data_IF_370888406447
#
_entry.id   IF_370888406447
#
_cell.length_a   1.000
_cell.length_b   1.000
_cell.length_c   1.000
_cell.angle_alpha   90.00
_cell.angle_beta   90.00
_cell.angle_gamma   90.00
#
_symmetry.space_group_name_H-M   'P 1'
#
loop_
_entity.id
_entity.type
_entity.pdbx_description
1 polymer ?
#
# COMPACT_ATOMS: atom_id res chain seq x y z
N UNK A 1 45.93 -34.63 47.35
CA UNK A 1 46.04 -33.43 46.50
C UNK A 1 45.35 -33.95 45.05
N UNK A 2 44.21 -33.58 44.96
CA UNK A 2 43.19 -32.51 45.75
C UNK A 2 41.94 -33.49 44.24
N UNK A 3 41.14 -34.38 45.41
CA UNK A 3 39.63 -33.52 45.66
C UNK A 3 38.63 -33.28 44.64
N UNK A 4 37.58 -33.56 43.94
CA UNK A 4 36.74 -33.83 42.89
C UNK A 4 35.22 -32.53 43.68
N UNK A 5 34.97 -31.87 43.16
CA UNK A 5 33.50 -30.83 43.95
C UNK A 5 32.99 -30.74 42.87
N UNK A 6 31.70 -31.30 42.59
CA UNK A 6 30.75 -30.88 41.47
C UNK A 6 29.64 -29.81 42.31
N UNK A 7 29.91 -28.86 41.44
CA UNK A 7 28.91 -28.17 42.14
C UNK A 7 27.53 -27.85 41.00
N UNK A 8 26.40 -28.07 41.48
CA UNK A 8 25.62 -28.31 40.75
C UNK A 8 24.32 -27.00 41.44
N UNK A 9 24.54 -25.89 40.97
CA UNK A 9 23.84 -24.96 41.40
C UNK A 9 22.09 -25.72 41.00
N UNK A 10 21.73 -26.11 42.24
CA UNK A 10 19.89 -26.06 42.26
C UNK A 10 19.16 -24.42 42.10
N UNK A 11 18.77 -24.13 41.55
CA UNK A 11 17.49 -22.89 41.47
C UNK A 11 16.61 -23.31 42.31
N UNK A 12 16.44 -22.57 43.69
CA UNK A 12 15.74 -22.56 44.73
C UNK A 12 14.52 -21.67 44.17
N UNK A 13 13.00 -21.97 43.76
CA UNK A 13 12.25 -21.37 43.81
C UNK A 13 11.24 -21.38 45.05
N UNK A 14 11.39 -19.97 45.13
CA UNK A 14 10.26 -19.88 46.67
C UNK A 14 8.80 -20.15 46.21
N UNK A 15 8.50 -20.69 46.98
CA UNK A 15 6.78 -21.34 46.78
C UNK A 15 6.48 -19.72 47.41
N UNK A 16 5.56 -18.78 46.59
CA UNK A 16 4.65 -17.88 46.94
C UNK A 16 3.61 -18.46 47.46
N UNK A 17 3.46 -17.97 49.02
CA UNK A 17 2.38 -18.06 49.60
C UNK A 17 1.05 -17.52 49.15
N UNK A 18 0.00 -17.85 48.53
CA UNK A 18 -1.01 -17.58 48.24
C UNK A 18 -1.91 -16.26 49.31
N UNK A 19 -1.93 -14.99 48.89
CA UNK A 19 -2.93 -14.15 48.88
C UNK A 19 -2.93 -12.86 48.58
N UNK A 20 -3.20 -13.29 47.46
CA UNK A 20 -3.80 -11.75 46.02
C UNK A 20 -5.57 -12.83 45.73
N UNK A 21 -6.22 -11.82 46.16
CA UNK A 21 -7.24 -11.91 45.61
C UNK A 21 -7.44 -11.18 44.03
N UNK A 22 -7.34 -12.67 43.26
CA UNK A 22 -7.36 -12.97 41.66
C UNK A 22 -8.39 -11.64 41.28
N UNK A 23 -7.80 -10.58 40.86
CA UNK A 23 -8.97 -9.70 39.68
C UNK A 23 -8.65 -10.57 38.57
N UNK A 24 -9.99 -11.62 38.54
CA UNK A 24 -10.37 -11.88 37.15
C UNK A 24 -10.73 -11.27 36.42
N UNK A 25 -10.50 -10.38 35.08
CA UNK A 25 -10.88 -9.03 34.53
C UNK A 25 -11.56 -10.17 33.35
N UNK A 26 -12.45 -10.53 32.90
CA UNK A 26 -13.49 -11.09 31.78
C UNK A 26 -12.37 -10.87 30.69
N UNK A 27 -12.26 -12.48 30.11
CA UNK A 27 -11.55 -12.50 28.47
C UNK A 27 -12.50 -11.13 27.47
N UNK A 28 -13.39 -10.82 27.67
CA UNK A 28 -13.76 -10.30 26.33
C UNK A 28 -13.56 -8.41 26.93
N UNK A 29 -13.23 -8.16 28.08
CA UNK A 29 -12.97 -6.82 28.90
C UNK A 29 -11.40 -6.82 28.54
N UNK A 30 -10.42 -7.35 28.55
CA UNK A 30 -8.90 -8.15 28.05
C UNK A 30 -8.81 -7.73 26.74
N UNK A 31 -9.79 -8.19 26.18
CA UNK A 31 -9.95 -8.47 24.38
C UNK A 31 -10.20 -7.00 24.14
N UNK A 32 -11.07 -5.92 24.61
CA UNK A 32 -11.35 -5.02 24.35
C UNK A 32 -10.33 -3.86 24.72
N UNK A 33 -9.52 -4.06 26.45
CA UNK A 33 -8.09 -3.52 26.45
C UNK A 33 -6.99 -2.96 25.04
N UNK A 34 -7.25 -4.62 24.88
CA UNK A 34 -6.11 -4.60 24.79
C UNK A 34 -6.17 -4.36 23.03
N UNK A 35 -6.77 -4.63 22.01
CA UNK A 35 -7.31 -4.09 20.90
C UNK A 35 -7.34 -2.93 20.99
N UNK A 36 -7.51 -1.45 21.93
CA UNK A 36 -6.98 -0.28 21.87
C UNK A 36 -5.65 0.16 21.79
N UNK A 37 -4.62 -1.05 22.04
CA UNK A 37 -2.69 -0.58 22.10
C UNK A 37 -2.41 -0.58 21.05
N UNK A 38 -1.37 0.17 20.95
CA UNK A 38 -0.84 0.15 19.68
C UNK A 38 0.05 -1.19 19.49
N UNK A 39 0.22 -1.28 18.33
CA UNK A 39 0.69 -3.13 17.60
C UNK A 39 2.05 -2.74 18.50
N UNK A 40 3.04 -2.19 18.60
CA UNK A 40 4.09 -1.82 19.23
C UNK A 40 4.22 -2.76 20.91
N UNK A 41 2.97 -2.14 21.21
CA UNK A 41 2.88 -2.45 22.87
C UNK A 41 2.35 -3.89 22.64
N UNK A 42 1.13 -4.41 22.07
CA UNK A 42 0.48 -5.65 21.69
C UNK A 42 1.69 -6.79 21.20
N UNK A 43 2.98 -6.42 20.73
CA UNK A 43 4.19 -6.96 20.31
C UNK A 43 5.15 -7.83 21.46
N UNK A 44 5.10 -7.03 22.55
CA UNK A 44 5.49 -6.83 23.56
C UNK A 44 5.03 -7.82 24.87
N UNK A 45 3.27 -7.93 24.81
CA UNK A 45 2.73 -8.49 25.23
C UNK A 45 2.43 -9.74 25.00
N UNK A 46 2.78 -10.33 23.77
CA UNK A 46 2.98 -12.01 23.23
C UNK A 46 3.87 -12.55 24.31
N UNK A 47 4.76 -11.70 24.93
CA UNK A 47 5.66 -12.75 26.29
C UNK A 47 4.99 -12.12 27.57
N UNK A 48 4.19 -12.17 27.64
CA UNK A 48 3.10 -11.96 29.01
C UNK A 48 2.87 -13.52 29.54
N UNK A 49 2.25 -13.97 28.69
CA UNK A 49 1.80 -15.10 29.12
C UNK A 49 1.13 -16.13 27.60
N UNK A 50 1.29 -17.48 27.46
CA UNK A 50 0.59 -18.30 26.63
C UNK A 50 -0.47 -17.94 25.68
N UNK A 51 -1.70 -17.84 26.61
CA UNK A 51 -3.34 -16.95 26.27
C UNK A 51 -2.85 -15.92 25.46
N UNK A 52 -2.49 -14.27 25.67
CA UNK A 52 -1.96 -13.33 25.28
C UNK A 52 -1.40 -13.79 23.75
N UNK A 53 0.19 -14.69 23.82
CA UNK A 53 0.90 -15.02 22.76
C UNK A 53 -0.42 -15.28 21.14
N UNK A 54 -1.26 -16.16 21.91
CA UNK A 54 -2.08 -16.99 21.41
C UNK A 54 -3.07 -16.41 20.37
N UNK A 55 -3.58 -15.15 20.90
CA UNK A 55 -4.99 -14.51 20.72
C UNK A 55 -4.31 -13.14 19.87
N UNK A 56 -3.45 -12.62 20.44
CA UNK A 56 -2.35 -11.73 19.79
C UNK A 56 -1.99 -11.94 18.37
N UNK A 57 -1.54 -13.24 18.16
CA UNK A 57 -0.81 -13.87 16.96
C UNK A 57 -1.71 -14.80 16.12
N UNK A 58 -2.27 -14.85 16.57
CA UNK A 58 -3.95 -16.18 15.72
C UNK A 58 -4.92 -15.35 15.43
N UNK A 59 -5.37 -15.15 16.41
CA UNK A 59 -6.97 -14.65 16.67
C UNK A 59 -7.53 -13.58 15.42
N UNK A 60 -8.24 -13.59 14.26
CA UNK A 60 -8.09 -12.54 13.19
C UNK A 60 -9.51 -11.86 13.85
N UNK A 61 -10.24 -12.33 14.69
CA UNK A 61 -11.42 -11.52 15.31
C UNK A 61 -10.60 -10.26 16.12
N UNK A 62 -9.84 -10.71 16.62
CA UNK A 62 -8.53 -9.61 17.47
C UNK A 62 -8.27 -8.81 16.61
N UNK A 63 -7.17 -9.35 15.22
CA UNK A 63 -6.95 -8.39 14.24
C UNK A 63 -7.82 -7.08 13.64
N UNK A 64 -9.50 -7.63 13.46
CA UNK A 64 -10.08 -7.08 12.98
C UNK A 64 -10.58 -5.98 14.17
N UNK A 65 -10.87 -6.44 14.85
CA UNK A 65 -11.37 -5.33 15.97
C UNK A 65 -10.14 -4.54 16.90
N UNK A 66 -8.60 -4.83 16.74
CA UNK A 66 -7.83 -3.81 17.06
C UNK A 66 -7.44 -3.16 15.22
N UNK A 67 -7.96 -3.12 14.27
CA UNK A 67 -7.86 -2.52 13.19
C UNK A 67 -9.01 -1.33 13.47
N UNK A 68 -10.32 -1.83 13.03
CA UNK A 68 -11.47 -0.99 13.54
C UNK A 68 -11.47 0.06 15.27
N UNK A 69 -10.43 -0.37 16.16
CA UNK A 69 -10.24 0.42 17.38
C UNK A 69 -9.12 1.10 16.73
N UNK A 70 -8.10 1.34 16.08
CA UNK A 70 -6.94 1.93 15.16
C UNK A 70 -7.79 3.24 14.60
N UNK A 71 -8.58 2.98 13.70
CA UNK A 71 -9.51 3.61 12.49
C UNK A 71 -10.24 5.14 13.24
N UNK A 72 -11.31 4.26 14.52
CA UNK A 72 -11.85 5.18 15.05
C UNK A 72 -11.25 6.01 16.20
N UNK A 73 -9.98 6.10 16.69
CA UNK A 73 -9.55 6.46 17.39
C UNK A 73 -7.95 7.29 17.11
N UNK A 74 -7.50 6.89 15.72
CA UNK A 74 -6.24 7.76 15.21
C UNK A 74 -6.33 8.86 15.06
N UNK A 75 -5.94 9.90 15.71
CA UNK A 75 -5.95 11.19 15.76
C UNK A 75 -4.86 11.88 15.15
N UNK A 76 -3.62 11.11 14.84
CA UNK A 76 -2.27 11.05 14.42
C UNK A 76 -2.22 10.58 12.96
N UNK A 77 -2.52 11.10 11.75
CA UNK A 77 -2.67 9.93 10.62
C UNK A 77 -1.10 10.71 9.75
N UNK A 78 -0.63 9.34 9.60
CA UNK A 78 0.52 9.42 9.00
C UNK A 78 0.70 8.61 7.30
N UNK A 79 1.57 9.66 6.61
CA UNK A 79 1.74 9.01 5.65
C UNK A 79 3.04 7.92 5.48
N UNK A 80 3.34 6.80 4.63
CA UNK A 80 4.93 6.48 4.36
C UNK A 80 4.61 6.60 3.01
N UNK A 81 6.20 7.04 2.75
CA UNK A 81 6.59 7.11 1.34
C UNK A 81 7.98 6.55 1.44
N UNK A 82 8.72 6.49 0.57
CA UNK A 82 10.37 5.81 0.54
C UNK A 82 10.91 6.82 -0.28
N UNK A 83 12.22 7.37 0.29
CA UNK A 83 13.28 7.88 0.11
C UNK A 83 14.03 6.79 -0.85
N UNK A 84 14.67 7.13 -2.27
CA UNK A 84 15.89 6.36 -2.47
C UNK A 84 17.17 6.76 -2.36
N UNK A 85 17.57 6.22 -1.49
CA UNK A 85 19.05 6.45 -1.38
C UNK A 85 19.94 7.39 -2.23
N UNK A 86 20.93 8.50 -1.78
CA UNK A 86 21.55 9.27 -3.05
C UNK A 86 22.93 8.13 -3.48
N UNK A 87 23.30 7.03 -2.20
CA UNK A 87 23.87 6.42 -2.79
C UNK A 87 23.42 5.16 -3.93
N UNK A 88 24.45 4.92 -4.98
CA UNK A 88 23.86 3.53 -5.87
C UNK A 88 23.43 2.26 -5.15
N UNK A 89 24.15 2.71 -3.61
CA UNK A 89 23.01 0.98 -2.92
C UNK A 89 21.96 0.86 -2.89
N UNK A 90 21.39 0.25 -4.10
CA UNK A 90 20.48 -0.89 -4.49
C UNK A 90 20.14 -1.34 -4.11
N UNK A 91 20.53 -2.20 -2.83
CA UNK A 91 20.01 -3.30 -1.77
C UNK A 91 19.76 -2.84 -0.39
N UNK A 92 19.10 -1.33 -0.46
CA UNK A 92 18.81 -0.70 0.61
C UNK A 92 18.15 0.38 0.77
N UNK A 93 16.19 0.03 1.21
CA UNK A 93 15.59 1.47 0.99
C UNK A 93 15.30 2.48 2.47
N UNK A 94 15.04 2.98 3.03
CA UNK A 94 14.71 3.91 4.17
C UNK A 94 13.32 3.74 3.04
N UNK A 95 11.91 3.03 4.20
CA UNK A 95 10.50 3.49 3.87
C UNK A 95 10.61 4.80 5.59
N UNK A 96 9.91 6.01 4.68
CA UNK A 96 10.01 6.91 6.09
C UNK A 96 8.25 7.05 6.25
N UNK A 97 8.10 7.52 7.96
CA UNK A 97 6.43 7.74 8.19
C UNK A 97 6.67 9.46 8.31
N UNK A 98 5.79 10.13 7.58
CA UNK A 98 5.86 11.64 7.73
C UNK A 98 4.60 11.71 7.98
N UNK A 99 4.50 13.04 9.08
CA UNK A 99 3.44 13.01 9.73
C UNK A 99 2.52 14.26 8.73
N UNK A 100 1.75 14.87 9.72
CA UNK A 100 0.68 15.72 8.60
C UNK A 100 1.16 16.85 7.88
N UNK A 101 2.13 17.52 8.84
CA UNK A 101 2.67 18.36 8.37
C UNK A 101 4.17 18.18 7.44
N UNK A 102 3.85 16.57 7.13
CA UNK A 102 5.13 15.75 6.38
C UNK A 102 6.37 16.12 6.67
N UNK A 103 6.84 16.43 8.23
CA UNK A 103 7.96 16.34 8.79
C UNK A 103 8.28 14.98 9.25
N UNK A 104 9.57 14.45 9.09
CA UNK A 104 10.09 13.52 9.48
C UNK A 104 11.04 13.42 10.80
N UNK A 105 10.08 13.10 11.86
CA UNK A 105 10.73 13.95 12.88
C UNK A 105 11.73 12.53 13.69
N UNK A 106 12.52 11.78 12.82
CA UNK A 106 14.10 10.79 13.26
C UNK A 106 12.52 9.66 13.13
N UNK A 107 11.44 9.24 12.81
CA UNK A 107 10.79 7.60 12.91
C UNK A 107 11.28 6.35 11.70
N UNK A 108 12.10 5.93 12.49
CA UNK A 108 12.45 4.53 12.06
C UNK A 108 11.74 4.08 10.82
N UNK A 109 13.25 4.17 10.31
CA UNK A 109 13.45 3.73 8.52
C UNK A 109 13.21 2.21 8.87
N UNK A 110 12.37 1.61 8.36
CA UNK A 110 12.07 0.37 8.43
C UNK A 110 13.39 -0.07 7.34
N UNK A 111 14.13 -0.74 7.92
CA UNK A 111 15.43 -1.35 7.29
C UNK A 111 15.47 -2.79 7.07
N UNK A 112 15.14 -2.85 5.92
CA UNK A 112 14.43 -4.56 5.44
C UNK A 112 16.41 -5.01 4.76
N UNK A 113 16.46 -6.21 5.53
CA UNK A 113 17.88 -6.77 5.21
C UNK A 113 17.15 -8.35 4.12
N UNK A 114 17.88 -7.28 3.00
CA UNK A 114 17.25 -8.96 1.88
C UNK A 114 18.52 -9.97 1.55
N UNK A 115 18.29 -11.04 1.58
CA UNK A 115 19.57 -11.99 1.33
C UNK A 115 19.83 -11.96 0.14
N UNK A 116 21.27 -12.04 -0.03
CA UNK A 116 22.46 -12.04 -0.53
C UNK A 116 22.24 -12.82 -2.32
N UNK A 117 21.13 -13.29 -1.72
CA UNK A 117 21.21 -14.79 -2.92
C UNK A 117 20.21 -13.79 -4.28
N UNK A 118 19.20 -12.28 -3.77
CA UNK A 118 18.59 -12.11 -4.70
C UNK A 118 18.70 -10.70 -4.11
N UNK A 119 19.42 -9.74 -4.46
CA UNK A 119 19.65 -8.49 -4.58
C UNK A 119 18.25 -7.81 -4.84
N UNK A 120 17.46 -7.73 -4.08
CA UNK A 120 16.72 -5.91 -4.33
C UNK A 120 17.22 -4.77 -4.80
N UNK A 121 16.83 -4.44 -5.96
CA UNK A 121 17.05 -3.15 -6.51
C UNK A 121 15.38 -1.85 -5.81
N UNK A 122 15.76 -1.31 -4.72
CA UNK A 122 14.75 0.00 -4.80
C UNK A 122 14.87 0.90 -6.11
N UNK A 123 15.45 1.20 -6.57
CA UNK A 123 15.30 1.92 -7.61
C UNK A 123 14.63 1.76 -8.63
N UNK A 124 13.17 2.44 -8.59
CA UNK A 124 11.92 1.98 -9.56
C UNK A 124 11.09 1.12 -8.56
N UNK A 125 11.23 1.00 -7.27
CA UNK A 125 10.23 0.34 -6.48
C UNK A 125 8.83 1.13 -7.04
N UNK A 126 7.92 0.25 -6.21
CA UNK A 126 6.36 1.05 -6.49
C UNK A 126 5.47 0.57 -5.36
N UNK A 127 5.19 1.64 -4.37
CA UNK A 127 3.97 1.23 -3.60
C UNK A 127 2.66 1.35 -4.43
N UNK A 128 2.29 -0.09 -4.62
CA UNK A 128 1.08 -0.07 -5.76
C UNK A 128 -0.49 -0.28 -5.39
N UNK A 129 -0.72 -0.80 -3.81
CA UNK A 129 -1.74 -0.16 -2.86
C UNK A 129 -1.23 -0.49 -1.54
N UNK A 130 -2.58 -0.39 -0.81
CA UNK A 130 -2.62 -0.46 0.57
C UNK A 130 -4.07 -0.91 0.88
N UNK A 131 -3.82 -1.49 2.36
CA UNK A 131 -5.08 -2.58 2.56
C UNK A 131 -4.95 -2.93 4.31
N UNK A 132 -5.55 -2.29 4.87
CA UNK A 132 -5.48 -2.64 6.25
C UNK A 132 -4.50 -2.43 7.13
N UNK A 133 -3.47 -1.74 7.03
CA UNK A 133 -2.14 -1.59 6.96
C UNK A 133 -1.26 -2.19 6.69
N UNK A 134 -1.30 -3.12 5.67
CA UNK A 134 -0.68 -3.61 4.56
C UNK A 134 -0.22 -3.20 3.62
N UNK A 135 0.84 -2.73 3.30
CA UNK A 135 1.69 -2.39 1.76
C UNK A 135 2.01 -3.38 0.92
N UNK A 136 1.53 -3.11 0.21
CA UNK A 136 2.01 -4.03 -1.27
C UNK A 136 3.60 -3.18 -2.24
N UNK A 137 4.06 -3.59 -2.41
CA UNK A 137 5.07 -3.19 -3.31
C UNK A 137 5.58 -4.22 -4.15
N UNK A 138 5.90 -3.79 -5.41
CA UNK A 138 6.40 -4.02 -6.53
C UNK A 138 7.76 -3.76 -6.47
N UNK A 139 8.81 -4.63 -6.54
CA UNK A 139 9.83 -4.62 -6.68
C UNK A 139 11.40 -5.35 -7.62
N UNK A 140 12.06 -4.07 -8.02
CA UNK A 140 12.91 -4.75 -9.20
C UNK A 140 13.56 -5.63 -8.50
N UNK A 141 14.55 -6.59 -9.12
CA UNK A 141 15.62 -7.54 -8.86
C UNK A 141 16.48 -7.53 -9.67
N UNK A 142 17.25 -7.34 -8.98
CA UNK A 142 19.09 -7.47 -9.63
C UNK A 142 19.08 -9.07 -10.09
N UNK A 143 19.74 -9.11 -11.53
CA UNK A 143 20.67 -10.64 -11.19
C UNK A 143 22.21 -10.19 -10.12
N UNK A 144 22.46 -11.46 -9.72
CA UNK A 144 23.03 -11.93 -9.02
C UNK A 144 24.97 -10.98 -8.74
N UNK A 145 24.75 -10.41 -10.15
CA UNK A 145 25.98 -10.26 -10.99
C UNK A 145 26.36 -8.13 -10.50
N UNK A 146 24.97 -7.41 -10.20
CA UNK A 146 24.91 -6.05 -10.36
C UNK A 146 25.11 -5.54 -11.25
N UNK A 147 24.46 -6.12 -12.72
CA UNK A 147 24.48 -5.64 -14.00
C UNK A 147 23.39 -5.38 -14.35
N UNK A 148 22.85 -4.25 -13.69
CA UNK A 148 21.74 -3.82 -14.45
C UNK A 148 22.74 -3.71 -16.39
N UNK A 149 22.67 -4.69 -17.03
CA UNK A 149 22.21 -4.92 -18.28
C UNK A 149 21.92 -3.81 -19.17
N UNK A 150 22.75 -2.59 -19.15
CA UNK A 150 22.60 -1.25 -20.37
C UNK A 150 22.30 -2.08 -21.63
N UNK A 151 21.39 -1.43 -22.28
CA UNK A 151 21.07 -1.75 -24.03
C UNK A 151 20.59 -3.20 -23.78
N UNK A 152 19.26 -3.82 -23.23
CA UNK A 152 17.85 -4.73 -23.33
C UNK A 152 18.40 -5.92 -22.37
N UNK A 153 19.22 -5.88 -21.42
CA UNK A 153 18.67 -6.83 -19.78
C UNK A 153 17.51 -6.58 -19.06
N UNK A 154 17.15 -8.24 -18.47
CA UNK A 154 15.85 -8.47 -18.54
C UNK A 154 15.53 -7.80 -16.79
N UNK A 155 14.59 -7.17 -16.38
CA UNK A 155 14.64 -6.65 -14.72
C UNK A 155 13.47 -7.62 -14.67
N UNK A 156 13.63 -8.51 -13.88
CA UNK A 156 12.62 -9.41 -13.15
C UNK A 156 12.10 -8.33 -11.99
N UNK A 157 10.96 -8.89 -11.79
CA UNK A 157 10.32 -8.07 -10.59
C UNK A 157 9.76 -9.31 -9.65
N UNK A 158 9.25 -8.55 -7.99
CA UNK A 158 8.80 -10.07 -7.22
C UNK A 158 7.57 -8.36 -6.57
N UNK A 159 6.85 -9.24 -5.74
CA UNK A 159 6.05 -8.44 -4.71
C UNK A 159 6.28 -8.72 -3.14
N UNK A 160 6.34 -7.18 -2.93
CA UNK A 160 6.33 -7.74 -1.20
C UNK A 160 5.18 -6.85 -0.14
N UNK A 161 4.51 -7.69 0.24
CA UNK A 161 3.74 -7.35 1.22
C UNK A 161 4.14 -7.45 2.56
N UNK A 162 4.83 -6.09 3.10
CA UNK A 162 4.94 -5.00 3.54
C UNK A 162 3.89 -4.66 4.97
N UNK A 163 4.39 -5.25 6.79
CA UNK A 163 3.67 -4.22 7.96
C UNK A 163 4.55 -3.78 8.47
N UNK A 164 4.50 -2.78 8.50
CA UNK A 164 5.54 -1.59 9.16
C UNK A 164 5.10 -1.83 10.55
N UNK A 165 3.89 -1.50 11.16
CA UNK A 165 4.07 -1.97 12.31
C UNK A 165 4.05 -2.70 13.10
N UNK A 166 4.77 -4.21 12.63
CA UNK A 166 5.03 -4.98 13.36
C UNK A 166 6.65 -5.87 12.41
N UNK A 167 7.39 -5.01 11.65
CA UNK A 167 7.94 -4.80 10.85
C UNK A 167 8.05 -6.46 10.20
N UNK A 168 7.29 -6.98 9.73
CA UNK A 168 6.98 -8.18 9.08
C UNK A 168 7.07 -7.60 7.36
N UNK A 169 7.42 -8.75 6.47
CA UNK A 169 7.28 -8.81 5.47
C UNK A 169 7.38 -10.10 5.24
N UNK A 170 6.33 -9.94 4.02
CA UNK A 170 6.22 -11.29 2.97
C UNK A 170 6.67 -11.49 1.51
N UNK A 171 7.25 -12.21 0.85
CA UNK A 171 7.76 -12.37 -0.69
C UNK A 171 6.96 -12.75 -1.31
N UNK A 172 5.96 -12.28 -2.49
CA UNK A 172 5.18 -13.09 -3.05
C UNK A 172 6.05 -13.06 -4.86
N UNK A 173 6.64 -14.59 -5.05
CA UNK A 173 7.12 -14.43 -6.19
C UNK A 173 5.72 -14.73 -7.50
N UNK A 174 5.77 -14.70 -8.19
CA UNK A 174 5.06 -14.81 -9.67
C UNK A 174 4.74 -16.02 -9.87
N UNK A 175 3.86 -16.49 -10.49
CA UNK A 175 3.28 -17.91 -11.16
C UNK A 175 3.94 -17.99 -12.42
N UNK A 176 4.55 -17.60 -13.03
CA UNK A 176 5.33 -17.50 -13.97
C UNK A 176 6.34 -18.00 -14.19
N UNK A 177 6.91 -18.65 -15.17
CA UNK A 177 8.57 -19.07 -15.26
C UNK A 177 9.05 -18.19 -16.15
N UNK A 178 8.54 -17.22 -17.21
CA UNK A 178 8.98 -17.19 -18.31
C UNK A 178 9.34 -15.81 -18.05
N UNK A 179 11.57 -16.00 -18.06
CA UNK A 179 12.46 -14.65 -18.00
C UNK A 179 12.34 -13.69 -18.98
N UNK A 180 11.74 -13.63 -19.62
CA UNK A 180 12.12 -12.59 -21.14
C UNK A 180 10.36 -11.72 -20.81
N UNK A 181 11.19 -10.59 -19.60
CA UNK A 181 10.23 -9.39 -19.82
C UNK A 181 10.91 -7.80 -20.04
N UNK A 182 10.68 -7.40 -21.03
CA UNK A 182 11.45 -6.17 -21.01
C UNK A 182 9.99 -5.42 -20.22
N UNK A 183 9.21 -5.58 -19.60
CA UNK A 183 7.93 -5.09 -19.06
C UNK A 183 8.42 -3.62 -17.89
N UNK A 184 8.92 -2.42 -18.62
CA UNK A 184 8.27 -1.41 -17.63
C UNK A 184 7.24 -1.68 -16.57
N UNK A 185 7.44 -1.31 -15.55
CA UNK A 185 5.93 -1.24 -14.38
C UNK A 185 4.41 -0.97 -15.28
N UNK A 186 4.22 -0.45 -16.52
CA UNK A 186 3.20 -0.51 -17.17
C UNK A 186 2.51 -1.10 -17.40
N UNK A 187 3.10 -2.66 -17.93
CA UNK A 187 2.26 -4.09 -18.84
C UNK A 187 2.04 -5.12 -17.22
N UNK A 188 2.09 -4.49 -15.89
CA UNK A 188 2.04 -5.56 -14.81
C UNK A 188 0.87 -4.80 -13.87
N UNK A 189 -0.44 -5.15 -13.74
CA UNK A 189 -1.22 -4.37 -12.90
C UNK A 189 -1.46 -4.92 -11.24
N UNK A 190 -0.77 -4.77 -10.45
CA UNK A 190 -1.20 -5.35 -9.50
C UNK A 190 -2.00 -4.47 -8.07
N UNK A 191 -2.95 -5.15 -7.54
CA UNK A 191 -3.65 -4.50 -6.54
C UNK A 191 -3.96 -6.04 -5.37
N UNK A 192 -3.69 -5.11 -3.65
CA UNK A 192 -3.50 -5.96 -2.90
C UNK A 192 -5.21 -5.44 -2.26
N UNK A 193 -5.52 -6.25 -1.53
CA UNK A 193 -6.95 -5.92 -0.68
C UNK A 193 -7.54 -7.44 0.12
N UNK A 194 -8.81 -7.02 0.30
CA UNK A 194 -9.53 -7.40 1.14
C UNK A 194 -10.56 -8.30 0.62
N UNK A 195 -11.19 -9.48 0.24
CA UNK A 195 -12.23 -9.95 0.04
C UNK A 195 -12.72 -10.21 1.60
N UNK A 196 -14.36 -9.33 1.49
CA UNK A 196 -14.85 -9.06 2.71
C UNK A 196 -15.55 -10.03 3.28
N UNK A 197 -16.61 -10.82 2.63
CA UNK A 197 -17.37 -11.59 3.65
C UNK A 197 -16.60 -13.50 3.53
N UNK A 198 -15.41 -12.91 2.82
CA UNK A 198 -15.02 -14.74 3.55
C UNK A 198 -13.44 -14.35 4.11
N UNK A 199 -13.36 -12.60 4.57
CA UNK A 199 -12.14 -12.57 5.26
C UNK A 199 -11.02 -12.67 4.77
N UNK A 200 -10.98 -12.57 3.47
CA UNK A 200 -9.66 -13.08 2.51
C UNK A 200 -8.64 -12.19 2.28
N UNK A 201 -7.41 -12.05 2.55
CA UNK A 201 -6.04 -11.04 1.59
C UNK A 201 -5.96 -11.96 0.56
N UNK A 202 -6.08 -11.00 -0.49
CA UNK A 202 -5.90 -11.10 -2.01
C UNK A 202 -5.41 -10.49 -2.77
N UNK A 203 -4.60 -10.79 -3.65
CA UNK A 203 -3.47 -10.06 -3.94
C UNK A 203 -4.03 -10.25 -5.64
N UNK A 204 -4.48 -8.81 -6.35
CA UNK A 204 -4.52 -9.63 -7.89
C UNK A 204 -3.46 -9.06 -8.97
N UNK A 205 -3.13 -9.97 -10.04
CA UNK A 205 -2.04 -9.63 -10.82
C UNK A 205 -2.83 -9.86 -12.29
N UNK A 206 -2.53 -8.65 -13.54
CA UNK A 206 -2.78 -8.52 -14.66
C UNK A 206 -2.12 -8.31 -15.11
N UNK A 207 -1.52 -9.28 -16.16
CA UNK A 207 -0.21 -9.50 -17.03
C UNK A 207 -0.63 -9.20 -18.17
N UNK A 208 0.09 -8.67 -19.26
CA UNK A 208 0.11 -9.24 -20.69
C UNK A 208 1.03 -9.88 -20.93
N UNK A 209 0.61 -10.83 -22.12
CA UNK A 209 2.12 -12.27 -22.73
C UNK A 209 2.52 -11.41 -24.12
N UNK A 210 3.26 -12.22 -24.52
CA UNK A 210 4.08 -11.37 -25.95
C UNK A 210 2.89 -11.54 -26.96
N UNK A 211 2.30 -12.27 -27.10
CA UNK A 211 0.89 -12.58 -28.09
C UNK A 211 -0.08 -11.63 -28.22
N UNK A 212 0.12 -10.71 -26.74
CA UNK A 212 -0.73 -9.55 -26.39
C UNK A 212 -2.39 -9.71 -25.84
N UNK A 213 -2.10 -11.25 -25.21
CA UNK A 213 -3.43 -11.66 -24.42
C UNK A 213 -2.96 -10.88 -23.02
N UNK A 214 -4.07 -10.61 -22.12
CA UNK A 214 -4.00 -10.45 -20.83
C UNK A 214 -4.29 -12.16 -19.78
N UNK A 215 -3.57 -12.03 -18.86
CA UNK A 215 -3.95 -13.29 -17.58
C UNK A 215 -4.38 -12.68 -16.80
N UNK A 216 -4.89 -12.99 -15.84
CA UNK A 216 -5.58 -12.79 -14.76
C UNK A 216 -5.04 -13.59 -13.62
N UNK A 217 -4.09 -13.25 -12.75
CA UNK A 217 -3.44 -14.22 -11.42
C UNK A 217 -4.20 -13.94 -10.30
N UNK A 218 -4.59 -14.69 -9.15
CA UNK A 218 -4.70 -14.25 -7.72
C UNK A 218 -4.60 -15.12 -6.81
N UNK A 219 -3.90 -14.32 -6.22
CA UNK A 219 -3.17 -15.20 -4.73
C UNK A 219 -3.53 -14.66 -3.62
N UNK A 220 -3.93 -16.01 -2.98
CA UNK A 220 -4.53 -16.08 -1.66
C UNK A 220 -3.86 -16.37 -0.86
N UNK A 221 -3.67 -14.74 0.30
CA UNK A 221 -2.50 -14.98 1.17
C UNK A 221 -3.28 -16.01 2.42
N UNK A 222 -4.66 -16.96 2.22
CA UNK A 222 -5.08 -18.04 3.42
C UNK A 222 -4.19 -19.45 2.78
N UNK A 223 -4.13 -19.30 1.63
CA UNK A 223 -3.50 -20.43 0.68
C UNK A 223 -2.34 -20.90 0.42
N UNK A 224 -1.80 -19.01 0.36
CA UNK A 224 -0.17 -18.76 0.24
C UNK A 224 -0.35 -19.78 -1.35
N UNK A 225 -1.35 -19.51 -2.61
CA UNK A 225 -1.29 -19.84 -3.84
C UNK A 225 -1.59 -18.93 -4.79
N UNK A 226 -1.34 -19.69 -5.84
CA UNK A 226 -2.17 -18.54 -7.11
C UNK A 226 -3.03 -19.04 -7.42
N UNK A 227 -4.04 -18.78 -8.36
CA UNK A 227 -4.83 -19.12 -9.13
C UNK A 227 -5.00 -18.32 -10.39
N UNK A 228 -5.16 -19.02 -11.55
CA UNK A 228 -5.19 -17.93 -13.06
C UNK A 228 -6.98 -18.29 -13.11
N UNK A 229 -7.13 -16.93 -13.10
CA UNK A 229 -8.35 -17.13 -13.64
C UNK A 229 -8.70 -16.57 -14.99
N UNK A 230 -9.48 -17.90 -15.53
CA UNK A 230 -9.49 -18.29 -16.64
C UNK A 230 -10.95 -17.65 -17.28
N UNK A 231 -10.97 -15.78 -17.43
CA UNK A 231 -12.22 -14.85 -17.70
C UNK A 231 -12.34 -14.95 -19.29
N UNK A 232 -12.58 -15.15 -20.03
CA UNK A 232 -13.28 -15.12 -21.41
C UNK A 232 -13.79 -13.33 -21.64
N UNK A 233 -12.85 -12.41 -20.93
CA UNK A 233 -13.61 -11.05 -20.89
C UNK A 233 -12.93 -10.27 -22.38
N UNK A 234 -13.87 -9.67 -22.85
CA UNK A 234 -13.69 -8.93 -23.83
C UNK A 234 -12.66 -7.85 -23.23
N UNK A 235 -12.52 -7.30 -21.84
CA UNK A 235 -12.61 -6.13 -20.97
C UNK A 235 -10.70 -6.76 -21.12
N UNK A 236 -10.18 -6.78 -21.75
CA UNK A 236 -9.00 -7.76 -22.15
C UNK A 236 -8.44 -6.63 -23.37
N UNK A 237 -9.26 -6.20 -23.87
CA UNK A 237 -8.64 -5.26 -25.60
C UNK A 237 -8.54 -4.21 -25.66
N UNK A 238 -7.87 -3.78 -24.40
CA UNK A 238 -7.54 -2.17 -24.43
C UNK A 238 -6.36 -1.83 -23.69
N UNK A 239 -5.49 -0.32 -23.64
CA UNK A 239 -4.16 -0.22 -23.51
C UNK A 239 -4.78 0.11 -22.05
N UNK A 240 -3.48 0.21 -20.82
CA UNK A 240 -3.85 0.30 -19.63
C UNK A 240 -2.80 2.10 -19.49
N UNK A 241 -3.99 2.72 -18.79
CA UNK A 241 -3.49 3.89 -18.15
C UNK A 241 -2.36 3.20 -17.26
N UNK A 242 -1.44 4.19 -17.19
CA UNK A 242 0.09 3.81 -16.18
C UNK A 242 -0.01 3.76 -14.71
N UNK A 243 -1.24 4.31 -14.36
CA UNK A 243 -1.40 4.15 -12.47
C UNK A 243 -1.51 3.11 -12.01
N UNK A 244 -1.52 2.83 -10.89
CA UNK A 244 -1.62 1.89 -10.18
C UNK A 244 -3.04 1.71 -9.86
N UNK A 245 -3.41 0.03 -9.76
CA UNK A 245 -4.76 0.10 -8.90
C UNK A 245 -4.93 0.71 -7.51
N UNK A 246 -6.21 0.62 -7.27
CA UNK A 246 -6.98 0.80 -6.17
C UNK A 246 -7.77 -0.53 -5.39
N UNK A 247 -7.89 -0.21 -4.07
CA UNK A 247 -8.32 -1.15 -3.57
C UNK A 247 -8.95 -0.20 -2.63
N UNK A 248 -10.59 -0.53 -2.94
CA UNK A 248 -11.88 -0.01 -2.43
C UNK A 248 -13.11 -1.01 -1.85
N UNK A 249 -13.47 -1.27 -0.93
CA UNK A 249 -14.70 -2.07 -0.25
C UNK A 249 -14.38 -3.73 -0.92
N UNK A 250 -13.80 -4.06 -1.12
CA UNK A 250 -13.87 -5.32 -1.45
C UNK A 250 -13.61 -5.68 -2.87
N UNK A 251 -13.59 -4.31 -3.68
CA UNK A 251 -13.27 -4.34 -4.87
C UNK A 251 -11.76 -3.80 -5.50
N UNK A 252 -10.89 -4.09 -6.57
CA UNK A 252 -9.66 -3.59 -6.91
C UNK A 252 -10.12 -2.92 -8.14
N UNK A 253 -9.61 -1.54 -8.57
CA UNK A 253 -10.14 -0.85 -9.25
C UNK A 253 -8.82 -0.72 -10.30
N UNK A 254 -9.29 -0.37 -11.91
CA UNK A 254 -8.30 0.41 -13.02
C UNK A 254 -8.76 0.96 -13.51
N UNK A 255 -8.32 2.42 -13.87
CA UNK A 255 -8.91 2.98 -15.06
C UNK A 255 -8.29 2.21 -16.58
N UNK A 256 -9.32 2.65 -17.59
CA UNK A 256 -8.61 1.84 -18.61
C UNK A 256 -8.77 2.44 -19.64
N UNK A 257 -8.25 2.51 -20.91
CA UNK A 257 -8.55 3.80 -21.96
C UNK A 257 -8.90 2.59 -23.23
N UNK A 258 -9.97 2.77 -23.90
CA UNK A 258 -10.59 2.10 -24.97
C UNK A 258 -9.77 3.07 -25.91
N UNK A 259 -9.30 1.79 -26.79
CA UNK A 259 -8.00 1.81 -28.03
C UNK A 259 -8.55 2.37 -29.36
N UNK A 260 -9.84 1.76 -29.74
CA UNK A 260 -10.59 2.36 -30.68
C UNK A 260 -11.33 4.20 -30.71
N UNK A 261 -11.71 4.88 -29.92
CA UNK A 261 -12.27 6.02 -29.64
C UNK A 261 -11.03 7.01 -28.59
N UNK A 262 -10.49 6.63 -27.55
CA UNK A 262 -10.08 6.99 -26.59
C UNK A 262 -11.17 7.00 -25.62
N UNK A 263 -12.30 7.00 -25.71
CA UNK A 263 -12.82 6.89 -23.84
C UNK A 263 -12.51 5.99 -23.17
N UNK A 264 -12.76 6.74 -21.58
CA UNK A 264 -12.31 5.78 -20.49
C UNK A 264 -13.33 4.98 -19.88
N UNK A 265 -13.06 3.84 -19.17
CA UNK A 265 -13.93 3.63 -18.28
C UNK A 265 -13.17 3.22 -17.21
N UNK A 266 -13.91 2.97 -16.05
CA UNK A 266 -13.23 2.20 -14.84
C UNK A 266 -13.61 0.53 -14.63
N UNK A 267 -12.42 -0.07 -14.65
CA UNK A 267 -12.77 -1.44 -14.89
C UNK A 267 -12.38 -1.81 -12.90
N UNK A 268 -13.52 -2.71 -12.20
CA UNK A 268 -13.59 -3.20 -11.16
C UNK A 268 -13.82 -5.09 -11.19
N UNK A 269 -12.75 -5.48 -10.40
CA UNK A 269 -12.70 -6.76 -9.68
C UNK A 269 -13.06 -7.13 -8.58
N UNK A 270 -14.07 -7.74 -8.09
CA UNK A 270 -14.48 -7.83 -7.48
C UNK A 270 -13.54 -9.25 -7.02
N UNK A 271 -13.40 -9.19 -5.71
CA UNK A 271 -12.34 -10.00 -4.77
C UNK A 271 -12.90 -11.39 -4.61
N UNK A 272 -14.47 -11.47 -4.08
CA UNK A 272 -15.40 -11.94 -3.08
C UNK A 272 -15.96 -13.24 -4.49
N UNK A 273 -16.40 -12.46 -5.49
CA UNK A 273 -17.14 -13.07 -6.68
C UNK A 273 -15.69 -13.40 -7.45
N UNK A 274 -14.74 -12.84 -7.92
CA UNK A 274 -13.60 -13.40 -8.70
C UNK A 274 -13.66 -12.70 -10.41
N UNK A 275 -14.65 -11.94 -10.48
CA UNK A 275 -15.54 -11.74 -11.42
C UNK A 275 -15.31 -10.08 -11.87
N UNK A 276 -15.05 -9.84 -13.09
CA UNK A 276 -15.27 -7.94 -13.83
C UNK A 276 -16.29 -7.36 -13.83
N UNK A 277 -16.20 -6.41 -13.39
CA UNK A 277 -17.65 -5.66 -13.35
C UNK A 277 -17.14 -4.12 -13.87
N UNK A 278 -17.60 -2.98 -14.79
CA UNK A 278 -17.24 -1.73 -15.08
C UNK A 278 -18.21 -0.31 -13.89
N UNK A 279 -17.14 0.93 -14.26
CA UNK A 279 -18.17 1.65 -13.56
C UNK A 279 -18.01 2.70 -14.49
N UNK A 280 -18.90 3.73 -14.73
CA UNK A 280 -18.53 4.81 -15.77
C UNK A 280 -18.45 6.08 -14.75
N UNK A 281 -17.23 6.55 -15.36
CA UNK A 281 -16.20 7.83 -14.76
C UNK A 281 -17.28 8.99 -15.21
N UNK A 282 -17.24 10.01 -13.76
CA UNK A 282 -17.67 11.22 -14.12
C UNK A 282 -17.10 11.67 -15.26
N UNK A 283 -18.37 13.04 -15.90
CA UNK A 283 -18.77 13.55 -16.79
C UNK A 283 -17.28 13.95 -17.23
N UNK A 284 -16.78 13.83 -18.48
CA UNK A 284 -15.10 14.45 -18.78
C UNK A 284 -15.57 16.18 -19.32
N UNK A 285 -13.94 16.57 -18.73
CA UNK A 285 -13.90 17.93 -19.48
C UNK A 285 -13.73 17.77 -21.23
N UNK A 286 -14.00 18.82 -21.86
CA UNK A 286 -13.55 18.90 -23.16
C UNK A 286 -12.04 18.95 -23.43
N UNK A 287 -11.02 19.53 -22.21
CA UNK A 287 -9.82 19.65 -22.63
C UNK A 287 -9.01 18.65 -21.51
N UNK A 288 -9.96 17.87 -21.05
CA UNK A 288 -8.75 16.92 -20.09
C UNK A 288 -7.89 16.11 -21.19
N UNK A 289 -6.53 15.90 -20.39
CA UNK A 289 -5.15 15.47 -21.14
C UNK A 289 -5.23 13.96 -20.55
N UNK A 290 -6.30 13.74 -20.29
CA UNK A 290 -6.61 11.71 -20.26
C UNK A 290 -5.94 10.99 -18.69
N UNK A 291 -5.66 12.03 -18.05
CA UNK A 291 -5.72 11.04 -16.42
C UNK A 291 -6.18 11.29 -15.63
N UNK A 292 -7.34 10.59 -15.87
CA UNK A 292 -8.20 10.07 -14.45
C UNK A 292 -7.41 9.26 -13.31
N UNK A 293 -7.21 9.68 -12.52
CA UNK A 293 -6.78 8.65 -11.18
C UNK A 293 -7.69 8.52 -9.96
N UNK A 294 -7.87 6.88 -9.52
CA UNK A 294 -8.21 7.06 -8.23
C UNK A 294 -7.83 7.24 -6.99
N UNK A 295 -8.73 7.97 -6.09
CA UNK A 295 -8.11 8.59 -4.95
C UNK A 295 -9.06 7.96 -3.88
N UNK A 296 -8.75 7.64 -2.87
CA UNK A 296 -9.09 7.66 -1.63
C UNK A 296 -9.38 8.42 -0.42
N UNK A 297 -10.53 9.24 -0.19
CA UNK A 297 -10.63 10.42 0.94
C UNK A 297 -11.45 10.23 1.42
N UNK A 298 -11.33 10.12 2.45
CA UNK A 298 -12.35 9.88 4.19
C UNK A 298 -13.37 8.70 3.82
N UNK A 299 -12.91 7.64 3.14
CA UNK A 299 -13.86 6.28 2.99
C UNK A 299 -14.62 6.44 1.71
N UNK A 300 -14.74 7.57 0.84
CA UNK A 300 -15.05 8.31 -0.12
C UNK A 300 -14.08 7.86 -1.40
N UNK A 301 -14.92 6.65 -1.88
CA UNK A 301 -14.33 6.65 -3.41
C UNK A 301 -14.30 7.94 -4.56
N UNK A 302 -12.90 8.41 -4.99
CA UNK A 302 -12.99 9.57 -5.65
C UNK A 302 -11.82 9.07 -6.39
N UNK A 303 -12.09 10.03 -7.96
CA UNK A 303 -11.14 10.34 -9.18
C UNK A 303 -10.76 11.58 -9.05
N UNK A 304 -9.75 12.20 -9.77
CA UNK A 304 -9.21 13.61 -9.81
C UNK A 304 -9.09 13.17 -11.36
N UNK A 305 -9.37 14.40 -11.85
CA UNK A 305 -9.18 14.34 -13.30
C UNK A 305 -8.17 15.82 -13.66
N UNK A 306 -7.28 15.32 -14.17
CA UNK A 306 -6.03 16.59 -15.05
C UNK A 306 -6.54 17.00 -15.93
N UNK A 307 -6.67 18.53 -15.62
CA UNK A 307 -6.68 19.53 -17.01
C UNK A 307 -5.77 20.20 -17.50
N UNK A 308 -4.98 20.58 -18.25
CA UNK A 308 -4.10 21.01 -18.84
C UNK A 308 -4.74 22.75 -19.22
N UNK A 309 -4.27 23.67 -19.43
CA UNK A 309 -4.27 25.08 -19.32
C UNK A 309 -3.09 25.68 -20.00
N UNK A 310 -2.73 25.40 -20.87
CA UNK A 310 -1.47 26.00 -21.35
C UNK A 310 -0.49 26.08 -20.26
N UNK A 311 0.11 27.05 -19.49
CA UNK A 311 1.21 27.14 -18.66
C UNK A 311 0.36 26.40 -17.15
N UNK A 312 -0.79 26.81 -16.95
CA UNK A 312 -1.16 25.90 -16.04
C UNK A 312 -2.03 24.67 -16.01
N UNK A 313 -2.43 23.92 -14.42
CA UNK A 313 -3.19 22.98 -14.62
C UNK A 313 -4.23 22.79 -13.44
N UNK A 314 -5.97 22.39 -13.77
CA UNK A 314 -6.54 22.06 -13.14
C UNK A 314 -6.69 21.31 -12.31
N UNK A 315 -7.05 20.42 -11.65
CA UNK A 315 -7.42 19.33 -10.91
C UNK A 315 -8.62 19.39 -10.51
N UNK A 316 -9.62 18.48 -11.10
CA UNK A 316 -10.81 18.39 -10.38
C UNK A 316 -11.43 16.89 -10.30
N UNK A 317 -11.90 16.87 -8.67
CA UNK A 317 -12.04 15.99 -7.80
C UNK A 317 -13.27 15.35 -7.11
N UNK A 318 -13.61 14.51 -8.28
CA UNK A 318 -15.15 13.84 -8.30
C UNK A 318 -14.91 12.65 -6.89
N UNK A 319 -16.16 13.03 -6.14
CA UNK A 319 -16.43 11.87 -5.39
C UNK A 319 -17.94 10.94 -5.20
N UNK A 320 -17.61 10.22 -5.72
CA UNK A 320 -19.16 9.12 -5.11
C UNK A 320 -19.87 8.78 -4.03
N UNK A 321 -21.07 9.36 -3.98
CA UNK A 321 -21.85 9.50 -2.94
C UNK A 321 -22.19 8.37 -2.29
N UNK A 322 -22.55 7.29 -3.06
CA UNK A 322 -22.85 5.91 -3.36
C UNK A 322 -21.90 5.02 -4.08
N UNK A 323 -21.55 4.53 -3.93
CA UNK A 323 -20.52 3.39 -4.29
C UNK A 323 -21.48 2.54 -5.23
N UNK A 324 -20.93 2.37 -6.75
CA UNK A 324 -21.29 1.66 -7.44
C UNK A 324 -22.37 2.59 -8.30
N UNK A 325 -22.97 3.67 -7.79
CA UNK A 325 -23.98 4.18 -8.62
C UNK A 325 -23.90 5.53 -8.86
N UNK A 326 -23.21 5.66 -10.53
CA UNK A 326 -22.84 6.35 -11.44
C UNK A 326 -23.45 7.48 -11.49
N UNK A 327 -24.74 7.97 -11.21
CA UNK A 327 -25.45 8.79 -10.86
C UNK A 327 -24.92 9.72 -9.48
N UNK A 328 -24.48 9.34 -8.79
CA UNK A 328 -24.24 9.65 -7.26
C UNK A 328 -23.27 10.41 -7.67
N UNK A 329 -21.96 10.44 -8.50
CA UNK A 329 -21.30 11.01 -8.71
C UNK A 329 -21.48 12.68 -8.68
N UNK A 330 -20.53 13.18 -7.63
CA UNK A 330 -20.48 15.05 -7.87
C UNK A 330 -19.15 15.14 -7.63
N UNK A 331 -18.49 16.58 -8.08
CA UNK A 331 -17.63 17.44 -8.01
C UNK A 331 -17.28 17.22 -6.62
N UNK A 332 -16.31 17.49 -5.92
CA UNK A 332 -16.01 17.55 -4.64
C UNK A 332 -15.25 19.23 -4.30
N UNK A 333 -14.53 19.20 -5.36
CA UNK A 333 -13.22 20.63 -5.36
C UNK A 333 -12.78 20.63 -6.82
N UNK A 334 -12.19 21.71 -6.74
CA UNK A 334 -11.40 22.12 -8.06
C UNK A 334 -10.31 22.89 -7.48
N UNK A 335 -8.88 22.45 -7.97
CA UNK A 335 -7.71 23.41 -7.61
C UNK A 335 -6.65 23.45 -9.10
N UNK A 336 -6.86 24.68 -8.78
CA UNK A 336 -6.18 25.70 -10.05
C UNK A 336 -4.35 25.92 -9.47
N UNK A 337 -3.63 25.41 -10.23
CA UNK A 337 -2.29 25.04 -10.15
C UNK A 337 -1.49 25.62 -10.99
N UNK A 338 -0.61 26.51 -10.89
CA UNK A 338 0.51 27.86 -11.60
C UNK A 338 1.63 26.82 -11.70
N UNK A 339 1.58 26.05 -12.38
CA UNK A 339 3.22 25.47 -12.96
C UNK A 339 2.79 24.67 -13.97
N UNK A 340 4.13 24.84 -14.56
CA UNK A 340 4.40 24.21 -16.04
C UNK A 340 4.29 22.82 -15.93
N UNK A 341 4.87 21.88 -14.71
CA UNK A 341 4.67 20.40 -14.47
C UNK A 341 4.41 20.50 -13.12
N UNK A 342 3.52 19.16 -13.12
CA UNK A 342 3.21 18.42 -11.67
C UNK A 342 2.91 17.56 -11.68
N UNK A 343 3.48 16.89 -10.10
CA UNK A 343 3.53 15.28 -10.27
C UNK A 343 2.43 15.52 -8.70
N UNK A 344 1.23 14.52 -9.15
CA UNK A 344 -0.07 14.43 -8.40
C UNK A 344 0.05 13.00 -7.03
N UNK A 345 0.30 13.69 -6.03
CA UNK A 345 0.28 12.31 -5.13
C UNK A 345 -0.44 11.21 -3.98
N UNK A 346 -1.96 12.50 -3.78
CA UNK A 346 -3.35 12.20 -2.56
C UNK A 346 -3.71 13.44 -2.22
N UNK A 347 -4.49 13.36 -1.42
CA UNK A 347 -5.21 14.37 -0.73
C UNK A 347 -5.26 14.04 0.60
N UNK A 348 -4.70 15.03 1.42
CA UNK A 348 -4.00 15.07 3.10
C UNK A 348 -5.62 14.90 3.98
N UNK A 349 -5.68 14.91 4.90
CA UNK A 349 -6.96 14.77 5.77
C UNK A 349 -7.78 15.62 5.80
N UNK A 350 -7.30 16.89 5.65
CA UNK A 350 -7.70 18.45 5.90
C UNK A 350 -8.19 18.48 4.26
N UNK A 351 -8.23 18.00 3.13
CA UNK A 351 -8.67 18.02 1.78
C UNK A 351 -8.14 18.72 0.55
N UNK A 352 -6.70 19.03 1.14
CA UNK A 352 -6.05 19.77 0.29
C UNK A 352 -5.03 18.59 -0.40
N UNK A 353 -5.00 18.54 -1.36
CA UNK A 353 -4.18 18.34 -2.81
C UNK A 353 -2.60 18.32 -2.87
N UNK A 354 -2.36 16.78 -2.82
CA UNK A 354 -0.94 16.89 -2.45
C UNK A 354 0.06 17.02 -3.88
N UNK A 355 1.15 17.48 -3.87
CA UNK A 355 1.44 17.81 -5.47
C UNK A 355 3.10 18.10 -5.44
N UNK A 356 3.99 17.70 -6.45
CA UNK A 356 5.52 18.47 -6.51
C UNK A 356 5.47 18.90 -7.46
N UNK A 357 6.88 19.70 -8.21
CA UNK A 357 6.82 20.46 -9.11
C UNK A 357 8.28 20.06 -10.07
N UNK A 358 8.42 19.70 -11.19
CA UNK A 358 9.57 18.90 -12.27
C UNK A 358 10.55 20.35 -11.76
N UNK A 359 10.50 21.23 -11.19
CA UNK A 359 11.22 22.27 -11.94
C UNK A 359 12.44 22.48 -10.74
N UNK A 360 13.19 21.38 -10.24
CA UNK A 360 14.66 21.69 -9.94
C UNK A 360 14.47 21.32 -8.12
N UNK A 361 12.97 21.62 -7.52
CA UNK A 361 13.02 21.49 -5.80
C UNK A 361 12.22 20.13 -5.67
N UNK A 362 12.73 19.33 -5.15
CA UNK A 362 11.86 17.66 -4.56
C UNK A 362 10.93 17.93 -3.84
N UNK A 363 10.60 19.64 -3.28
CA UNK A 363 9.60 19.95 -2.69
C UNK A 363 7.74 19.34 -2.30
N UNK A 364 7.29 19.00 -1.57
CA UNK A 364 6.06 18.40 -1.55
C UNK A 364 5.52 19.85 -1.25
N UNK A 365 3.94 19.91 -1.32
CA UNK A 365 3.49 21.05 -1.95
C UNK A 365 1.83 20.67 -1.44
N UNK A 366 1.34 20.95 -0.69
CA UNK A 366 0.06 20.90 -0.43
C UNK A 366 -0.95 22.22 -0.83
N UNK A 367 -2.17 22.07 -1.58
CA UNK A 367 -2.97 23.65 -2.02
C UNK A 367 -4.57 23.25 -1.96
N UNK A 368 -5.21 23.56 -1.81
CA UNK A 368 -6.65 23.62 -1.67
C UNK A 368 -7.83 24.44 -2.71
N UNK A 369 -8.61 24.49 -3.02
CA UNK A 369 -9.57 25.21 -3.85
C UNK A 369 -10.22 26.79 -3.18
N UNK A 370 -9.79 26.58 -1.83
CA UNK A 370 -10.03 27.95 -1.03
C UNK A 370 -8.98 29.15 -0.53
N UNK A 371 -8.13 28.20 -0.56
CA UNK A 371 -6.23 29.43 -0.59
C UNK A 371 -5.51 29.37 -2.04
N UNK A 372 -5.50 30.62 -2.63
CA UNK A 372 -3.96 30.84 -3.42
C UNK A 372 -2.98 30.06 -2.89
N UNK A 373 -2.80 30.39 -0.99
CA UNK A 373 -1.55 29.66 -0.49
C UNK A 373 -1.58 28.54 -0.36
N UNK A 374 -0.01 28.61 -1.47
CA UNK A 374 0.78 26.87 -1.30
C UNK A 374 1.50 26.48 -0.13
N UNK A 375 1.07 25.76 0.58
CA UNK A 375 2.06 25.39 1.56
C UNK A 375 3.12 24.57 1.09
N UNK A 376 4.45 24.65 1.08
CA UNK A 376 5.32 24.18 1.30
C UNK A 376 6.48 23.28 2.72
N UNK A 377 6.69 21.80 2.15
CA UNK A 377 6.82 21.09 3.06
C UNK A 377 8.78 21.37 2.84
N UNK A 378 8.97 21.12 4.02
CA UNK A 378 10.78 21.08 3.85
C UNK A 378 10.90 19.32 3.52
N UNK A 379 10.90 18.91 2.58
CA UNK A 379 11.28 17.55 2.36
C UNK A 379 13.10 17.45 2.86
N UNK A 380 13.04 16.34 3.48
CA UNK A 380 14.59 15.67 3.42
C UNK A 380 14.93 15.85 1.99
N UNK A 381 16.91 15.64 1.79
CA UNK A 381 16.98 15.97 0.29
C UNK A 381 16.36 15.10 -0.17
N UNK A 382 15.61 15.33 -1.26
CA UNK A 382 15.21 14.26 -2.55
C UNK A 382 14.77 13.36 -2.28
N UNK A 383 13.39 13.08 -2.28
CA UNK A 383 12.78 12.43 -1.69
C UNK A 383 12.01 12.04 -3.07
N UNK A 384 12.45 10.99 -3.90
CA UNK A 384 11.77 10.66 -4.87
C UNK A 384 10.43 9.94 -4.83
N UNK A 385 10.03 10.55 -3.69
CA UNK A 385 7.95 9.85 -3.92
C UNK A 385 7.86 9.37 -5.22
N UNK A 386 7.53 8.70 -5.22
CA UNK A 386 6.66 7.90 -6.57
C UNK A 386 4.97 7.54 -6.39
N UNK A 387 4.67 7.33 -5.03
CA UNK A 387 3.40 7.27 -4.32
C UNK A 387 3.40 7.07 -3.00
N UNK A 388 2.63 8.01 -2.38
CA UNK A 388 2.28 7.73 -0.30
C UNK A 388 0.91 7.40 -0.57
N UNK A 389 1.38 6.31 0.72
CA UNK A 389 0.31 5.84 1.12
C UNK A 389 -0.48 6.20 2.66
N UNK A 390 -1.46 6.17 3.05
CA UNK A 390 -1.56 6.38 4.44
C UNK A 390 -1.31 5.01 5.37
N UNK A 391 -0.62 5.30 6.71
CA UNK A 391 -0.07 4.19 7.08
C UNK A 391 -1.45 3.82 8.36
N UNK A 392 -1.59 2.50 8.12
CA UNK A 392 -2.44 1.99 9.44
C UNK A 392 -1.94 1.08 10.02
N UNK A 393 -2.12 0.84 11.43
CA UNK A 393 -1.71 -0.41 12.25
C UNK A 393 -2.26 -1.46 12.15
N UNK A 394 -1.57 -2.52 12.45
CA UNK A 394 -1.44 -3.64 11.45
C UNK A 394 -1.20 -4.44 11.97
N UNK A 395 -1.99 -6.27 13.25
CA UNK A 395 -1.36 -7.04 13.21
C UNK A 395 -1.35 -8.36 12.29
N UNK A 396 -1.95 -8.01 10.64
CA UNK A 396 -1.60 -8.80 9.44
C UNK A 396 0.03 -9.29 9.74
N UNK A 397 0.04 -10.79 8.82
CA UNK A 397 1.48 -11.12 8.57
C UNK A 397 2.22 -11.21 9.73
N UNK A 398 1.27 -11.38 11.16
CA UNK A 398 2.06 -12.21 12.31
C UNK A 398 2.63 -13.61 12.11
#
# INVERSE_FOLDING_TARGET
MASSLSDEKSCYCPKSSDDSSDIHIPPELLYNILSRLPSKSLMRFRCVCKSWYSFITHDLEFHKLHLLNFNLNNKDPRWMGYQLGSDYDYRTTNFWLYDESFHSDNIQACHFHWDETTPVNFCYSLIVSSCNGIICLYLPVNDALGKVEGEGGFVKFLICLLNPSIRKYRRIDFPWKDTFYYGLPEDVLVVFGLSIKSSVYKLVVIRKDFCGEYHVYVYSCRTSSWTEIKTKSFALQYRFNKEPGTYFNGFCHWIWVHTREGDQTMMCFNLEDENFSYIDLPPKSQISTDHFRIVIFKDMFCVWETIEMGENFAVNIWGMKEYGNCSSWSMFQRVDIQYLSIRLFGIDVSGRLLFSTWQGDSLLRACDSNSEEIHEFESCETVSILNMVPCQESLLLL
#
